data_IF_441641301025
#
_entry.id   IF_441641301025
#
_cell.length_a   1.000
_cell.length_b   1.000
_cell.length_c   1.000
_cell.angle_alpha   90.00
_cell.angle_beta   90.00
_cell.angle_gamma   90.00
#
_symmetry.space_group_name_H-M   'P 1'
#
loop_
_entity.id
_entity.type
_entity.pdbx_description
1 polymer ?
#
# COMPACT_ATOMS: atom_id res chain seq x y z
N UNK A 1 -22.52 18.16 -6.46
CA UNK A 1 -20.89 18.16 -6.87
C UNK A 1 -20.39 19.05 -6.10
N UNK A 2 -20.06 18.36 -5.11
CA UNK A 2 -19.34 18.90 -4.30
C UNK A 2 -17.57 19.17 -4.26
N UNK A 3 -16.81 20.24 -4.09
CA UNK A 3 -15.72 20.87 -4.72
C UNK A 3 -14.66 20.91 -3.02
N UNK A 4 -13.66 20.10 -3.13
CA UNK A 4 -12.72 19.92 -2.05
C UNK A 4 -11.54 20.75 -2.40
N UNK A 5 -11.31 21.15 -1.52
CA UNK A 5 -9.43 21.71 -1.56
C UNK A 5 -8.73 20.78 -1.05
N UNK A 6 -7.54 20.60 -1.43
CA UNK A 6 -6.37 19.89 -0.80
C UNK A 6 -6.55 20.38 0.44
N UNK A 7 -5.88 18.58 1.38
CA UNK A 7 -6.26 18.69 2.75
C UNK A 7 -7.09 19.65 3.47
N UNK A 8 -8.26 19.93 2.98
CA UNK A 8 -9.80 20.30 3.60
C UNK A 8 -10.56 19.27 4.52
N UNK A 9 -11.34 19.69 4.80
CA UNK A 9 -12.32 18.83 5.36
C UNK A 9 -12.75 17.98 4.46
N UNK A 10 -13.00 16.37 4.56
CA UNK A 10 -13.38 15.19 3.49
C UNK A 10 -12.52 15.27 2.37
N UNK A 11 -11.40 15.40 2.45
CA UNK A 11 -10.36 15.12 1.43
C UNK A 11 -9.93 13.65 1.62
N UNK A 12 -9.20 13.70 2.84
CA UNK A 12 -8.90 12.04 2.96
C UNK A 12 -10.08 10.89 3.29
N UNK A 13 -11.10 11.52 3.54
CA UNK A 13 -12.77 10.95 3.52
C UNK A 13 -12.85 10.16 1.82
N UNK A 14 -12.73 11.00 0.87
CA UNK A 14 -12.77 11.28 0.26
C UNK A 14 -12.04 10.20 -0.94
N UNK A 15 -10.48 10.37 -0.84
CA UNK A 15 -9.71 9.36 -1.08
C UNK A 15 -9.45 8.35 0.03
N UNK A 16 -10.03 8.04 0.76
CA UNK A 16 -10.32 6.84 1.37
C UNK A 16 -9.59 5.49 0.70
N UNK A 17 -9.67 4.81 -0.03
CA UNK A 17 -9.21 3.72 -0.37
C UNK A 17 -8.04 4.27 -1.53
N UNK A 18 -7.49 4.95 -1.68
CA UNK A 18 -5.85 5.19 -2.60
C UNK A 18 -5.20 5.65 -0.86
N UNK A 19 -5.78 6.25 0.13
CA UNK A 19 -4.89 6.16 1.60
C UNK A 19 -4.33 4.93 1.91
N UNK A 20 -5.18 3.99 2.11
CA UNK A 20 -5.00 2.71 2.84
C UNK A 20 -3.47 2.04 1.69
N UNK A 21 -4.17 2.36 0.17
CA UNK A 21 -2.94 1.65 -0.32
C UNK A 21 -1.69 2.18 -0.23
N UNK A 22 -1.39 3.52 -0.33
CA UNK A 22 -0.59 4.58 0.42
C UNK A 22 0.25 3.92 1.56
N UNK A 23 -0.79 3.78 2.72
CA UNK A 23 -0.59 3.23 4.58
C UNK A 23 -0.24 1.97 4.04
N UNK A 24 -0.60 1.29 3.08
CA UNK A 24 0.13 -0.17 2.71
C UNK A 24 1.44 -0.40 2.36
N UNK A 25 1.74 0.56 0.98
CA UNK A 25 2.97 0.71 0.52
C UNK A 25 3.83 0.36 1.67
N UNK A 26 4.09 2.01 2.21
CA UNK A 26 4.75 2.26 3.27
C UNK A 26 4.91 1.13 4.37
N UNK A 27 4.17 0.25 4.84
CA UNK A 27 3.84 -0.77 5.29
C UNK A 27 5.06 -2.07 4.76
N UNK A 28 4.85 -2.07 3.67
CA UNK A 28 5.87 -2.98 2.74
C UNK A 28 6.77 -2.53 3.09
N UNK A 29 7.05 -1.76 2.78
CA UNK A 29 8.69 -1.23 3.24
C UNK A 29 9.09 -0.98 4.70
N UNK A 30 8.45 -0.93 5.59
CA UNK A 30 8.62 -0.58 6.81
C UNK A 30 9.16 -2.05 7.55
N UNK A 31 8.18 -2.68 7.41
CA UNK A 31 7.62 -4.36 8.04
C UNK A 31 8.65 -5.24 7.98
N UNK A 32 8.84 -5.69 6.76
CA UNK A 32 9.79 -6.57 6.37
C UNK A 32 11.26 -6.10 6.73
N UNK A 33 11.67 -4.68 6.76
CA UNK A 33 12.89 -3.92 7.05
C UNK A 33 12.90 -4.02 8.34
N UNK A 34 12.22 -3.80 9.15
CA UNK A 34 12.05 -3.76 10.82
C UNK A 34 12.95 -4.77 11.31
N UNK A 35 13.53 -4.75 12.25
CA UNK A 35 14.57 -5.14 13.06
C UNK A 35 15.50 -4.80 14.55
N UNK A 36 15.94 -5.60 15.17
CA UNK A 36 16.49 -5.12 16.46
C UNK A 36 17.66 -5.10 16.23
N UNK A 37 18.31 -3.32 15.76
CA UNK A 37 19.53 -3.50 15.41
C UNK A 37 19.95 -2.38 17.15
N UNK A 38 20.88 -2.61 17.47
CA UNK A 38 21.28 -1.38 18.25
C UNK A 38 22.84 -0.69 17.85
N UNK A 39 22.49 0.79 17.86
CA UNK A 39 23.69 1.53 17.92
C UNK A 39 24.34 1.63 19.01
N UNK A 40 26.29 1.46 19.15
CA UNK A 40 26.81 2.21 20.70
C UNK A 40 27.08 3.57 20.18
N UNK A 41 27.05 4.28 20.82
CA UNK A 41 27.65 5.59 20.70
C UNK A 41 29.16 5.27 21.15
N UNK A 42 30.35 6.17 20.38
CA UNK A 42 31.33 5.56 20.87
C UNK A 42 31.96 6.38 22.15
N UNK A 43 32.93 5.97 22.85
CA UNK A 43 32.80 5.92 24.17
C UNK A 43 32.12 5.70 25.16
N UNK A 44 31.15 5.34 24.99
CA UNK A 44 30.15 4.82 26.44
C UNK A 44 29.06 3.24 26.07
N UNK A 45 29.26 2.87 26.77
CA UNK A 45 28.48 1.54 27.22
C UNK A 45 26.92 1.71 26.41
N UNK A 46 26.01 2.49 26.64
CA UNK A 46 24.87 2.83 26.06
C UNK A 46 24.58 2.41 24.73
N UNK A 47 22.99 1.85 24.46
CA UNK A 47 23.06 1.48 23.42
C UNK A 47 21.72 1.35 23.28
N UNK A 48 22.06 2.33 21.84
CA UNK A 48 20.62 3.10 21.64
C UNK A 48 20.04 2.36 20.39
N UNK A 49 18.45 1.87 20.51
CA UNK A 49 17.97 1.08 19.98
C UNK A 49 17.31 1.94 18.13
N UNK A 50 18.10 1.05 17.06
CA UNK A 50 18.06 1.14 16.10
C UNK A 50 16.89 0.66 14.86
N UNK A 51 15.80 0.91 14.64
CA UNK A 51 15.27 -0.05 14.58
C UNK A 51 15.06 -0.39 13.50
N UNK A 52 15.60 -0.41 12.16
CA UNK A 52 16.56 -0.66 10.98
C UNK A 52 17.14 -1.49 11.16
N UNK A 53 17.18 -3.04 10.36
CA UNK A 53 17.96 -4.45 10.96
C UNK A 53 18.59 -4.93 11.94
N UNK A 54 19.56 -5.91 11.99
CA UNK A 54 20.03 -6.29 12.81
C UNK A 54 18.99 -7.89 13.18
N UNK A 55 18.75 -8.61 14.21
CA UNK A 55 18.08 -9.28 14.51
C UNK A 55 16.63 -9.42 14.23
N UNK A 56 15.82 -9.72 12.98
CA UNK A 56 14.45 -9.98 12.96
C UNK A 56 13.61 -10.56 13.93
N UNK A 57 12.75 -10.00 14.29
CA UNK A 57 11.89 -10.36 15.51
C UNK A 57 11.03 -11.85 14.99
N UNK A 58 10.73 -12.21 15.96
CA UNK A 58 10.05 -13.55 14.91
C UNK A 58 8.46 -13.62 14.63
N UNK A 59 7.65 -12.39 14.51
CA UNK A 59 6.81 -12.16 13.76
C UNK A 59 7.34 -11.43 12.43
N UNK A 60 7.90 -10.25 12.13
CA UNK A 60 8.68 -9.94 11.26
C UNK A 60 9.67 -10.79 10.30
N UNK A 61 9.66 -12.09 10.84
CA UNK A 61 10.59 -13.24 9.76
C UNK A 61 10.01 -14.42 9.43
N UNK A 62 8.25 -14.44 9.15
CA UNK A 62 7.74 -14.93 8.05
C UNK A 62 7.81 -14.83 7.22
N UNK A 63 8.63 -15.29 5.57
CA UNK A 63 8.43 -14.67 4.48
C UNK A 63 7.22 -14.37 3.93
N UNK A 64 6.39 -15.37 4.13
CA UNK A 64 4.62 -14.40 3.79
C UNK A 64 3.91 -13.18 4.29
N UNK A 65 4.27 -12.44 4.92
CA UNK A 65 3.96 -11.54 5.24
C UNK A 65 3.52 -10.16 4.66
N UNK A 66 4.43 -10.36 3.72
CA UNK A 66 4.55 -9.01 2.82
C UNK A 66 3.19 -9.46 1.63
N UNK A 67 3.18 -10.56 1.82
CA UNK A 67 2.14 -10.95 0.22
C UNK A 67 0.44 -10.95 1.27
N UNK A 68 0.76 -11.47 2.57
CA UNK A 68 -0.53 -11.31 2.90
C UNK A 68 -1.33 -9.96 3.49
N UNK A 69 0.06 -8.90 3.66
CA UNK A 69 -0.55 -7.35 4.07
C UNK A 69 -1.08 -6.73 2.89
N UNK A 70 -0.48 -7.38 1.54
CA UNK A 70 -0.80 -6.80 0.19
C UNK A 70 -2.36 -7.01 0.10
N UNK A 71 -2.48 -8.67 0.41
CA UNK A 71 -3.93 -9.03 -0.30
C UNK A 71 -4.94 -8.06 0.89
N UNK A 72 -4.80 -7.77 2.25
CA UNK A 72 -5.23 -7.81 3.47
C UNK A 72 -5.78 -5.85 2.35
N UNK A 73 -4.86 -5.20 2.03
CA UNK A 73 -5.13 -3.70 2.42
C UNK A 73 -5.67 -3.70 0.89
N UNK A 74 -5.99 -4.86 -0.59
CA UNK A 74 -6.70 -4.37 -0.98
C UNK A 74 -7.62 -4.57 -1.36
N UNK A 75 -7.79 -5.64 -0.04
CA UNK A 75 -9.35 -5.87 0.16
C UNK A 75 -10.04 -4.92 0.58
N UNK A 76 -9.06 -4.40 1.73
CA UNK A 76 -9.90 -3.32 2.75
C UNK A 76 -10.04 -1.99 1.36
N UNK A 77 -9.20 -2.11 0.53
CA UNK A 77 -9.72 -0.79 -0.59
C UNK A 77 -10.97 -0.81 -1.59
N UNK A 78 -10.71 -2.58 -1.84
CA UNK A 78 -12.00 -2.48 -2.75
C UNK A 78 -13.16 -2.52 -1.91
N UNK A 79 -13.03 -3.19 -0.50
CA UNK A 79 -14.44 -3.08 0.46
C UNK A 79 -14.62 -1.46 0.43
N UNK A 80 -13.71 -0.40 0.39
CA UNK A 80 -13.87 0.76 0.76
C UNK A 80 -14.89 1.35 -0.45
N UNK A 81 -14.27 1.35 -1.71
CA UNK A 81 -14.56 1.57 -2.99
C UNK A 81 -16.32 0.88 -3.28
N UNK A 82 -16.15 -0.11 -3.00
CA UNK A 82 -17.97 -0.52 -2.96
C UNK A 82 -18.63 -0.27 -1.71
N UNK A 83 -18.52 0.21 -0.70
CA UNK A 83 -19.45 1.14 0.46
C UNK A 83 -19.51 2.42 -0.43
N UNK A 84 -18.92 2.77 -0.92
CA UNK A 84 -19.35 4.00 -1.80
C UNK A 84 -20.04 4.40 -2.68
N UNK A 85 -21.27 3.02 -3.05
CA UNK A 85 -22.24 3.03 -3.89
C UNK A 85 -23.57 2.42 -3.15
N UNK A 86 -23.33 2.77 -1.98
CA UNK A 86 -24.51 2.44 -1.24
C UNK A 86 -25.23 3.21 -0.27
N UNK A 87 -24.99 4.36 -0.52
CA UNK A 87 -25.63 5.64 -0.03
C UNK A 87 -26.00 6.78 -1.36
N UNK A 88 -25.28 6.42 -2.48
CA UNK A 88 -25.82 6.65 -3.66
C UNK A 88 -24.54 7.89 -3.91
N UNK A 89 -23.70 8.00 -4.50
CA UNK A 89 -22.40 9.50 -4.34
C UNK A 89 -22.76 10.68 -4.92
N UNK A 90 -22.08 10.97 -4.12
CA UNK A 90 -21.97 12.88 -4.69
C UNK A 90 -20.94 12.87 -5.30
N UNK A 91 -20.99 13.21 -6.52
CA UNK A 91 -19.65 13.70 -7.31
C UNK A 91 -18.83 14.67 -6.70
N UNK A 92 -17.43 13.98 -6.14
CA UNK A 92 -16.77 14.58 -5.24
C UNK A 92 -15.26 15.80 -6.49
N UNK A 93 -15.15 16.95 -6.55
CA UNK A 93 -14.22 17.15 -7.12
C UNK A 93 -13.25 18.16 -6.63
N UNK A 94 -11.90 17.11 -6.76
CA UNK A 94 -10.46 17.85 -5.76
C UNK A 94 -10.27 19.08 -6.88
N UNK A 95 -10.03 20.26 -6.14
CA UNK A 95 -10.01 21.89 -7.12
C UNK A 95 -8.81 22.17 -6.79
N UNK A 96 -7.82 22.74 -7.66
CA UNK A 96 -6.82 23.88 -6.54
C UNK A 96 -7.39 24.78 -6.30
N UNK A 97 -6.65 25.66 -5.70
CA UNK A 97 -6.93 27.31 -5.08
C UNK A 97 -7.11 28.25 -6.29
N UNK A 98 -6.94 28.08 -7.48
CA UNK A 98 -6.62 28.49 -8.96
C UNK A 98 -8.31 28.09 -9.92
N UNK A 99 -8.86 26.82 -8.88
CA UNK A 99 -10.02 26.46 -10.04
C UNK A 99 -10.05 25.42 -10.69
N UNK A 100 -8.31 25.03 -10.59
CA UNK A 100 -8.68 23.86 -12.13
C UNK A 100 -8.65 22.65 -11.31
N UNK A 101 -9.58 21.38 -12.00
CA UNK A 101 -9.83 20.38 -11.31
C UNK A 101 -8.69 19.50 -11.30
N UNK A 102 -8.50 18.60 -10.59
CA UNK A 102 -7.04 17.82 -10.76
C UNK A 102 -7.67 16.55 -10.53
N UNK A 103 -8.89 15.96 -9.66
CA UNK A 103 -9.10 14.57 -9.04
C UNK A 103 -10.34 14.95 -8.95
N UNK A 104 -11.06 13.95 -9.86
CA UNK A 104 -12.88 13.86 -10.02
C UNK A 104 -13.06 12.37 -9.45
N UNK A 105 -14.08 12.26 -8.35
CA UNK A 105 -14.46 11.12 -8.03
C UNK A 105 -15.37 10.85 -8.19
N UNK A 106 -16.32 9.98 -9.11
CA UNK A 106 -17.55 9.97 -9.42
C UNK A 106 -17.83 8.10 -9.72
N UNK A 107 -19.04 7.59 -10.21
CA UNK A 107 -19.65 6.59 -10.27
C UNK A 107 -18.51 6.22 -11.34
N UNK A 108 -18.72 6.44 -12.60
CA UNK A 108 -17.47 5.93 -13.63
C UNK A 108 -15.79 5.73 -12.80
N UNK A 109 -15.37 6.53 -12.08
CA UNK A 109 -14.10 6.39 -11.58
C UNK A 109 -14.12 5.20 -10.77
N UNK A 110 -15.24 5.22 -9.64
CA UNK A 110 -15.17 4.21 -8.38
C UNK A 110 -15.30 2.95 -9.07
N UNK A 111 -16.45 2.75 -10.27
CA UNK A 111 -16.24 1.18 -10.53
C UNK A 111 -15.24 0.97 -11.18
N UNK A 112 -14.10 1.71 -11.76
CA UNK A 112 -12.84 1.48 -12.73
C UNK A 112 -12.41 0.78 -11.37
N UNK A 113 -11.89 1.59 -10.47
CA UNK A 113 -11.17 1.15 -9.40
C UNK A 113 -11.42 -0.20 -8.51
N UNK A 114 -13.06 -0.33 -8.47
CA UNK A 114 -13.82 -1.73 -7.94
C UNK A 114 -13.03 -2.80 -8.60
N UNK A 115 -12.94 -2.80 -10.06
CA UNK A 115 -12.37 -3.43 -11.07
C UNK A 115 -10.82 -3.84 -10.63
N UNK A 116 -9.96 -2.43 -10.94
CA UNK A 116 -8.40 -3.22 -10.52
C UNK A 116 -8.62 -3.57 -8.77
N UNK A 117 -8.44 -2.75 -8.20
CA UNK A 117 -8.44 -3.36 -6.63
C UNK A 117 -9.06 -4.92 -6.57
N UNK A 118 -10.49 -5.21 -7.00
CA UNK A 118 -10.73 -6.59 -7.12
C UNK A 118 -9.77 -7.31 -7.64
N UNK A 119 -8.69 -7.51 -8.91
CA UNK A 119 -8.39 -7.67 -9.36
C UNK A 119 -7.00 -7.63 -9.28
N UNK A 120 -6.61 -6.90 -8.37
CA UNK A 120 -4.97 -7.27 -7.48
C UNK A 120 -5.56 -7.50 -6.34
N UNK A 121 -6.69 -7.60 -5.94
CA UNK A 121 -6.85 -8.32 -4.28
C UNK A 121 -6.76 -9.81 -4.91
N UNK A 122 -7.23 -10.39 -6.05
CA UNK A 122 -7.16 -11.97 -6.09
C UNK A 122 -5.68 -12.16 -6.94
N UNK A 123 -5.27 -11.30 -7.63
CA UNK A 123 -3.83 -11.68 -7.89
C UNK A 123 -2.54 -11.90 -7.01
N UNK A 124 -3.08 -10.98 -5.97
CA UNK A 124 -2.20 -10.40 -4.50
C UNK A 124 -2.57 -11.92 -3.74
N UNK A 125 -3.53 -12.58 -3.64
CA UNK A 125 -3.90 -13.63 -3.11
C UNK A 125 -3.63 -15.06 -3.74
N UNK A 126 -3.30 -14.77 -5.30
CA UNK A 126 -2.88 -16.22 -5.94
C UNK A 126 -1.61 -16.05 -5.51
N UNK A 127 -0.47 -15.12 -5.92
CA UNK A 127 0.45 -15.17 -5.95
C UNK A 127 1.32 -15.29 -4.33
N UNK A 128 0.60 -15.47 -2.98
CA UNK A 128 1.13 -15.56 -2.08
C UNK A 128 1.69 -17.14 -1.99
N UNK A 129 0.84 -18.05 -2.48
CA UNK A 129 1.26 -19.54 -2.35
C UNK A 129 2.44 -19.95 -4.02
N UNK A 130 2.04 -19.27 -5.25
CA UNK A 130 2.69 -19.22 -5.94
C UNK A 130 4.28 -18.83 -6.25
N UNK A 131 4.82 -17.63 -5.55
CA UNK A 131 5.65 -16.91 -5.38
C UNK A 131 7.08 -17.99 -3.96
N UNK A 132 7.89 -18.53 -4.40
CA UNK A 132 8.53 -19.41 -3.44
C UNK A 132 9.07 -18.89 -2.59
N UNK A 133 8.78 -18.23 -1.27
CA UNK A 133 8.66 -18.26 0.10
C UNK A 133 9.66 -19.02 0.78
N UNK A 134 11.29 -18.91 0.78
CA UNK A 134 12.00 -19.69 1.37
C UNK A 134 12.48 -20.06 3.25
N UNK A 135 12.24 -20.85 3.44
CA UNK A 135 11.70 -20.86 5.05
C UNK A 135 12.75 -20.17 5.71
N UNK A 136 12.66 -19.26 7.26
CA UNK A 136 13.19 -18.17 7.66
C UNK A 136 15.03 -19.35 7.93
N UNK A 137 14.59 -20.47 8.41
CA UNK A 137 16.26 -20.79 8.94
C UNK A 137 17.16 -20.93 7.70
N UNK A 138 16.56 -21.28 6.20
CA UNK A 138 17.80 -21.15 5.01
C UNK A 138 18.17 -19.35 5.01
N UNK A 139 19.56 -19.85 5.22
CA UNK A 139 20.00 -18.35 5.15
C UNK A 139 21.96 -18.56 3.54
N UNK A 140 20.88 -19.54 2.80
CA UNK A 140 21.62 -19.57 1.40
C UNK A 140 21.32 -18.27 0.86
N UNK A 141 22.30 -18.17 -0.58
CA UNK A 141 21.95 -16.96 -1.07
C UNK A 141 20.73 -16.78 -2.05
N UNK A 142 20.32 -17.89 -2.27
CA UNK A 142 18.94 -18.06 -3.33
C UNK A 142 17.64 -18.00 -2.12
N UNK A 143 17.95 -18.30 -0.87
CA UNK A 143 16.52 -17.52 -0.11
C UNK A 143 16.87 -16.47 0.52
N UNK A 144 17.73 -15.89 0.80
CA UNK A 144 17.67 -14.42 0.83
C UNK A 144 17.35 -13.73 -0.60
N UNK A 145 17.56 -14.18 -1.57
CA UNK A 145 17.40 -13.60 -3.12
C UNK A 145 15.68 -13.89 -3.20
N UNK A 146 15.44 -15.25 -2.93
CA UNK A 146 13.92 -15.31 -3.16
C UNK A 146 12.84 -14.43 -2.19
N UNK A 147 13.41 -13.87 -0.85
CA UNK A 147 12.59 -13.64 0.22
C UNK A 147 12.32 -12.11 -0.06
N UNK A 148 13.31 -11.65 -0.76
CA UNK A 148 13.78 -10.32 -1.25
C UNK A 148 12.52 -10.22 -2.69
N UNK A 149 12.47 -10.50 -3.74
CA UNK A 149 11.86 -10.86 -4.74
C UNK A 149 10.34 -10.73 -4.47
N UNK A 150 10.09 -11.70 -3.29
CA UNK A 150 8.76 -11.30 -2.91
C UNK A 150 8.30 -10.40 -2.16
N UNK A 151 9.17 -9.39 -1.67
CA UNK A 151 8.77 -8.37 -1.07
C UNK A 151 8.70 -7.21 -2.53
N UNK A 152 9.94 -7.12 -3.21
CA UNK A 152 9.45 -6.01 -4.11
C UNK A 152 8.22 -6.11 -5.51
N UNK A 153 8.21 -7.86 -5.40
CA UNK A 153 7.14 -8.13 -6.51
C UNK A 153 5.42 -7.64 -5.76
N UNK A 154 5.59 -7.41 -4.40
CA UNK A 154 4.09 -7.00 -3.79
C UNK A 154 4.48 -5.48 -3.44
N UNK A 155 5.43 -4.34 -3.54
CA UNK A 155 6.00 -3.02 -3.79
C UNK A 155 5.13 -3.17 -5.15
N UNK A 156 5.91 -3.26 -6.13
CA UNK A 156 5.47 -3.72 -7.64
C UNK A 156 4.01 -3.37 -7.48
N UNK A 157 3.20 -4.44 -7.39
CA UNK A 157 1.65 -4.83 -7.43
C UNK A 157 1.30 -3.44 -6.64
N UNK A 158 1.66 -2.72 -5.35
CA UNK A 158 1.25 -1.96 -4.74
C UNK A 158 1.19 -0.54 -5.61
N UNK A 159 2.62 -0.53 -6.19
CA UNK A 159 2.45 1.34 -6.82
C UNK A 159 1.49 0.84 -8.40
N UNK A 160 1.53 -0.30 -9.28
CA UNK A 160 0.29 -0.38 -9.93
C UNK A 160 -0.76 0.11 -9.54
N UNK A 161 -1.42 -0.44 -8.13
CA UNK A 161 -2.80 0.08 -8.25
C UNK A 161 -3.05 1.14 -7.75
N UNK A 162 -2.12 2.01 -7.12
CA UNK A 162 -1.87 3.49 -6.83
C UNK A 162 -1.95 4.03 -7.85
N UNK A 163 -1.16 3.42 -8.97
CA UNK A 163 -0.99 4.61 -10.09
C UNK A 163 -2.11 4.32 -11.33
N UNK A 164 -2.61 3.06 -10.98
CA UNK A 164 -4.15 2.76 -11.85
C UNK A 164 -5.20 3.53 -11.28
N UNK A 165 -5.67 3.64 -9.81
CA UNK A 165 -6.49 4.59 -9.51
C UNK A 165 -6.28 6.07 -9.39
N UNK A 166 -4.99 6.62 -9.42
CA UNK A 166 -4.75 8.18 -9.88
C UNK A 166 -5.04 7.85 -10.93
N UNK A 167 -4.88 7.74 -11.89
CA UNK A 167 -5.50 7.66 -13.32
C UNK A 167 -7.02 7.95 -14.10
N UNK A 168 -7.41 6.40 -12.74
CA UNK A 168 -8.95 6.97 -12.75
C UNK A 168 -9.48 7.78 -12.75
N UNK A 169 -9.00 8.86 -11.64
CA UNK A 169 -9.46 9.86 -11.10
C UNK A 169 -8.90 10.92 -11.61
N UNK A 170 -7.93 10.97 -12.13
CA UNK A 170 -6.99 12.15 -13.17
C UNK A 170 -8.05 13.20 -13.96
N UNK A 171 -8.49 14.15 -13.82
CA UNK A 171 -9.14 14.92 -14.91
C UNK A 171 -8.12 15.97 -15.79
N UNK A 172 -6.86 16.06 -15.29
CA UNK A 172 -5.94 16.30 -16.08
C UNK A 172 -5.31 15.63 -17.30
N UNK A 173 -5.17 15.78 -18.39
CA UNK A 173 -4.15 14.45 -19.41
C UNK A 173 -2.83 14.18 -19.36
N UNK A 174 -2.09 15.19 -18.89
CA UNK A 174 -0.88 15.11 -19.00
C UNK A 174 -0.19 15.30 -16.90
#
# INVERSE_FOLDING_TARGET
>A
MEQVEPFAEGFVLALAPEFVLVIGLFTLMIVPNMGNAKFRIPLTQIRIPWFFGGKRGKLDSDPRLPGLFATVFFTIAFGLTATSFVNGMVKTQIVTPSGTPMLQIDEFSRMFELIFFGALALASAASVNRLPATRRSDRSLSGLYNNRRQVDFYILLMTTGLGMAVVALAQDLF
#
